data_IF_951317550004
#
_entry.id   IF_951317550004
#
_cell.length_a   1.000
_cell.length_b   1.000
_cell.length_c   1.000
_cell.angle_alpha   90.00
_cell.angle_beta   90.00
_cell.angle_gamma   90.00
#
_symmetry.space_group_name_H-M   'P 1'
#
loop_
_entity.id
_entity.type
_entity.pdbx_description
1 polymer ?
#
# COMPACT_ATOMS: atom_id res chain seq x y z
N UNK A 1 19.89 -13.12 24.55
CA UNK A 1 19.78 -11.82 25.66
C UNK A 1 18.69 -10.95 24.82
N UNK A 2 19.12 -10.84 23.91
CA UNK A 2 18.27 -9.60 22.56
C UNK A 2 16.83 -9.41 22.96
N UNK A 3 16.85 -10.91 22.63
CA UNK A 3 15.04 -10.89 22.73
C UNK A 3 13.97 -10.93 24.07
N UNK A 4 15.09 -10.82 25.40
CA UNK A 4 14.80 -11.17 26.68
C UNK A 4 14.32 -9.19 26.74
N UNK A 5 15.85 -8.80 26.47
CA UNK A 5 15.50 -7.53 26.59
C UNK A 5 14.49 -6.43 25.85
N UNK A 6 14.33 -7.06 24.57
CA UNK A 6 13.49 -6.48 23.38
C UNK A 6 11.75 -6.54 24.10
N UNK A 7 11.87 -8.03 24.93
CA UNK A 7 10.48 -8.16 25.82
C UNK A 7 10.12 -6.75 26.96
N UNK A 8 11.08 -6.93 27.63
CA UNK A 8 10.95 -5.89 28.33
C UNK A 8 10.88 -4.63 28.22
N UNK A 9 11.31 -3.71 26.80
CA UNK A 9 11.41 -2.94 26.52
C UNK A 9 10.15 -2.93 25.72
N UNK A 10 9.35 -3.58 25.19
CA UNK A 10 8.17 -3.58 24.54
C UNK A 10 6.85 -3.91 25.30
N UNK A 11 7.00 -4.33 26.10
CA UNK A 11 5.74 -4.62 27.17
C UNK A 11 5.97 -4.53 28.57
N UNK A 12 6.95 -4.07 29.08
CA UNK A 12 7.10 -3.50 30.59
C UNK A 12 7.51 -2.19 29.88
N UNK A 13 8.84 -1.54 29.75
CA UNK A 13 9.28 -0.34 29.95
C UNK A 13 8.43 0.92 28.98
N UNK A 14 7.96 0.69 27.94
CA UNK A 14 7.33 1.40 27.22
C UNK A 14 5.76 1.85 27.49
N UNK A 15 5.00 0.40 28.02
CA UNK A 15 4.10 0.69 28.96
C UNK A 15 4.04 1.80 30.32
N UNK A 16 5.39 1.49 31.17
CA UNK A 16 5.63 2.01 31.95
C UNK A 16 5.86 3.62 31.87
N UNK A 17 6.43 4.17 30.62
CA UNK A 17 6.56 5.31 30.66
C UNK A 17 5.61 5.82 29.50
N UNK A 18 4.70 5.28 29.07
CA UNK A 18 3.21 5.36 28.72
C UNK A 18 2.40 6.03 29.94
N UNK A 19 2.24 5.26 31.02
CA UNK A 19 1.58 5.27 32.31
C UNK A 19 2.21 6.50 33.28
N UNK A 20 3.60 6.88 32.98
CA UNK A 20 4.42 8.01 33.49
C UNK A 20 3.62 9.06 32.96
N UNK A 21 3.50 9.58 31.16
CA UNK A 21 2.83 10.35 30.72
C UNK A 21 1.67 10.45 30.94
N UNK A 22 0.81 9.61 31.27
CA UNK A 22 -0.32 9.34 31.53
C UNK A 22 -0.65 8.84 32.59
N UNK A 23 -0.86 9.06 34.03
CA UNK A 23 -1.16 8.49 35.16
C UNK A 23 -3.07 7.88 34.73
N UNK A 24 -2.55 6.35 35.46
CA UNK A 24 -4.29 6.18 35.35
C UNK A 24 -5.58 6.99 36.01
N UNK A 25 -5.10 7.52 36.69
CA UNK A 25 -6.35 8.38 37.25
C UNK A 25 -6.49 10.13 36.20
N UNK A 26 -5.46 10.38 35.53
CA UNK A 26 -5.75 11.28 34.87
C UNK A 26 -6.81 11.79 34.26
N UNK A 27 -7.32 12.91 34.19
CA UNK A 27 -8.42 13.34 34.13
C UNK A 27 -8.16 14.47 32.50
N UNK A 28 -9.49 15.03 31.66
CA UNK A 28 -8.88 15.65 30.42
C UNK A 28 -9.08 17.29 30.98
N UNK A 29 -8.64 18.10 30.14
CA UNK A 29 -9.36 19.09 30.36
C UNK A 29 -10.91 19.35 30.44
N UNK A 30 -11.47 18.33 30.30
CA UNK A 30 -13.37 18.77 29.97
C UNK A 30 -13.47 17.79 31.82
N UNK A 31 -12.17 17.27 32.66
CA UNK A 31 -12.73 16.52 33.76
C UNK A 31 -12.97 14.78 33.74
N UNK A 32 -13.24 14.40 32.64
CA UNK A 32 -13.26 13.04 32.28
C UNK A 32 -12.10 12.33 32.50
N UNK A 33 -12.18 11.07 32.80
CA UNK A 33 -11.14 10.58 32.48
C UNK A 33 -10.60 10.19 31.58
N UNK A 34 -9.00 10.34 31.41
CA UNK A 34 -8.28 10.02 30.01
C UNK A 34 -8.83 8.71 29.57
N UNK A 35 -8.20 7.72 30.42
CA UNK A 35 -8.27 6.19 29.81
C UNK A 35 -10.33 5.74 29.90
N UNK A 36 -10.46 6.22 29.46
CA UNK A 36 -12.05 5.91 28.68
C UNK A 36 -12.44 5.95 27.53
N UNK A 37 -13.68 5.22 26.80
CA UNK A 37 -14.05 4.46 25.89
C UNK A 37 -13.48 4.02 25.18
N UNK A 38 -12.73 4.50 23.88
CA UNK A 38 -11.23 3.65 23.09
C UNK A 38 -10.01 4.06 23.51
N UNK A 39 -9.83 4.08 24.56
CA UNK A 39 -8.81 4.18 25.19
C UNK A 39 -8.25 3.20 26.59
N UNK A 40 -8.37 1.93 26.48
CA UNK A 40 -7.82 0.65 27.54
C UNK A 40 -6.65 1.24 28.38
N UNK A 41 -6.78 1.52 29.93
CA UNK A 41 -5.38 1.88 30.39
C UNK A 41 -4.77 0.46 30.82
N UNK A 42 -3.38 0.88 30.20
CA UNK A 42 -2.64 -0.46 29.87
C UNK A 42 -2.07 -0.87 31.83
N UNK A 43 -1.37 -1.69 31.89
CA UNK A 43 -0.68 -2.42 32.24
C UNK A 43 0.66 -2.95 32.01
N UNK A 44 1.68 -2.88 32.68
CA UNK A 44 3.57 -3.07 32.22
C UNK A 44 2.94 -4.45 32.61
N UNK A 45 3.44 -5.68 31.97
CA UNK A 45 4.05 -7.17 32.13
C UNK A 45 5.09 -7.09 32.95
N UNK A 46 5.10 -8.41 33.57
CA UNK A 46 6.17 -9.10 34.23
C UNK A 46 6.78 -10.25 33.87
N UNK A 47 8.14 -10.39 33.42
CA UNK A 47 8.04 -11.57 32.94
C UNK A 47 8.10 -12.87 34.02
N UNK A 48 7.72 -13.97 32.92
CA UNK A 48 7.94 -15.57 33.55
C UNK A 48 8.23 -16.11 33.04
N UNK A 49 9.15 -17.14 32.89
CA UNK A 49 9.73 -18.02 31.63
C UNK A 49 8.47 -19.17 31.89
N UNK A 50 7.65 -19.03 33.24
CA UNK A 50 6.57 -19.91 33.12
C UNK A 50 5.34 -19.52 32.32
N UNK A 51 5.11 -18.93 31.95
CA UNK A 51 3.84 -18.85 31.54
C UNK A 51 4.70 -18.62 29.62
N UNK A 52 3.96 -20.04 29.12
CA UNK A 52 4.36 -20.03 27.74
C UNK A 52 4.21 -19.14 26.60
N UNK A 53 3.40 -17.81 26.84
CA UNK A 53 2.88 -16.78 25.68
C UNK A 53 4.18 -16.28 26.08
N UNK A 54 5.36 -15.93 27.33
CA UNK A 54 6.13 -15.02 26.87
C UNK A 54 7.81 -15.89 26.86
N UNK A 55 7.56 -17.07 26.84
CA UNK A 55 8.48 -18.03 26.27
C UNK A 55 8.55 -17.61 24.71
N UNK A 56 7.35 -18.24 24.11
CA UNK A 56 6.97 -18.21 22.74
C UNK A 56 7.38 -16.93 22.15
N UNK A 57 7.72 -15.76 22.89
CA UNK A 57 8.14 -14.38 22.12
C UNK A 57 9.65 -14.57 21.82
N UNK A 58 10.22 -15.08 23.53
CA UNK A 58 11.58 -15.38 23.35
C UNK A 58 12.15 -16.32 22.22
N UNK A 59 11.45 -17.29 22.27
CA UNK A 59 11.81 -18.68 21.39
C UNK A 59 11.73 -18.19 19.86
N UNK A 60 10.54 -17.21 19.45
CA UNK A 60 10.33 -17.00 17.72
C UNK A 60 11.59 -15.52 17.96
N UNK A 61 11.50 -14.88 18.54
CA UNK A 61 11.97 -13.52 18.44
C UNK A 61 13.48 -13.92 18.38
N UNK A 62 14.40 -14.60 19.01
CA UNK A 62 15.65 -14.94 19.45
C UNK A 62 16.02 -15.68 17.87
N UNK A 63 15.31 -16.77 17.38
CA UNK A 63 15.40 -17.72 16.25
C UNK A 63 15.22 -16.58 14.39
N UNK A 64 14.20 -15.78 14.75
CA UNK A 64 14.35 -14.90 13.69
C UNK A 64 15.16 -13.57 13.74
N UNK A 65 16.24 -13.84 15.52
CA UNK A 65 17.05 -13.04 15.28
C UNK A 65 18.50 -13.54 14.64
N UNK A 66 18.58 -14.57 15.06
CA UNK A 66 19.62 -15.47 14.65
C UNK A 66 19.76 -15.58 13.21
N UNK A 67 18.15 -16.04 11.99
CA UNK A 67 18.14 -15.89 10.88
C UNK A 67 18.85 -15.23 10.30
N UNK A 68 18.13 -13.81 11.09
CA UNK A 68 19.06 -12.56 10.11
C UNK A 68 20.61 -12.47 9.99
N UNK A 69 21.18 -13.12 11.23
CA UNK A 69 22.54 -12.87 11.40
C UNK A 69 23.65 -14.19 10.64
N UNK A 70 22.52 -15.31 10.30
CA UNK A 70 22.98 -16.43 9.14
C UNK A 70 23.66 -17.43 10.38
N UNK A 71 22.76 -17.04 11.68
CA UNK A 71 22.82 -18.23 12.67
C UNK A 71 22.08 -19.71 12.62
N UNK A 72 22.73 -20.50 13.47
CA UNK A 72 22.02 -21.73 13.76
C UNK A 72 20.51 -21.43 14.54
N UNK A 73 19.47 -22.26 13.34
CA UNK A 73 18.22 -22.24 14.91
C UNK A 73 18.40 -22.61 15.68
N UNK A 74 17.94 -22.87 17.24
CA UNK A 74 17.65 -23.59 18.71
C UNK A 74 16.14 -23.36 18.87
N UNK A 75 15.94 -25.03 18.56
CA UNK A 75 14.76 -25.62 19.74
C UNK A 75 14.25 -25.72 20.72
N UNK A 76 15.46 -25.81 21.11
CA UNK A 76 15.51 -26.31 23.05
C UNK A 76 14.90 -25.63 23.58
N UNK A 77 13.51 -25.48 23.66
CA UNK A 77 12.74 -24.72 24.99
C UNK A 77 13.51 -24.36 26.44
N UNK A 78 14.13 -25.95 26.58
CA UNK A 78 14.80 -25.98 27.76
C UNK A 78 16.17 -24.91 28.12
N UNK A 79 16.72 -25.12 27.07
CA UNK A 79 18.05 -24.36 27.13
C UNK A 79 17.39 -23.22 27.33
N UNK A 80 16.74 -22.46 26.09
CA UNK A 80 16.29 -21.39 25.65
C UNK A 80 16.14 -20.27 27.52
N UNK A 81 14.83 -21.55 27.82
CA UNK A 81 14.44 -21.13 29.35
C UNK A 81 14.98 -20.97 30.50
N UNK A 82 16.53 -21.85 30.41
CA UNK A 82 17.47 -21.72 31.54
C UNK A 82 18.29 -20.29 31.11
N UNK A 83 19.02 -19.97 29.85
CA UNK A 83 19.80 -19.32 29.48
C UNK A 83 18.60 -17.64 29.82
N UNK A 84 17.83 -17.78 29.63
CA UNK A 84 16.54 -15.97 29.80
C UNK A 84 16.79 -16.15 31.52
N UNK A 85 16.23 -17.14 32.62
CA UNK A 85 16.44 -16.88 33.89
C UNK A 85 18.35 -16.11 34.30
N UNK A 86 19.02 -16.79 33.27
CA UNK A 86 20.20 -15.95 34.32
C UNK A 86 20.35 -14.64 33.62
N UNK A 87 19.47 -13.76 32.93
CA UNK A 87 19.73 -12.47 31.87
C UNK A 87 19.38 -11.36 33.13
N UNK A 88 20.21 -10.81 33.42
CA UNK A 88 19.87 -9.50 34.17
C UNK A 88 19.36 -8.28 33.00
N UNK A 89 18.06 -7.53 33.25
CA UNK A 89 17.48 -6.83 33.18
C UNK A 89 18.02 -5.12 33.10
N UNK A 90 18.09 -4.25 33.13
CA UNK A 90 17.85 -2.85 33.88
C UNK A 90 16.88 -2.37 34.30
N UNK A 91 16.85 -2.56 35.07
CA UNK A 91 15.49 -1.26 35.57
C UNK A 91 15.63 -0.06 34.81
N UNK A 92 13.64 0.22 35.00
CA UNK A 92 13.43 1.50 33.85
C UNK A 92 13.66 2.24 34.35
N UNK A 93 13.64 3.44 34.33
CA UNK A 93 13.97 4.82 34.78
C UNK A 93 13.14 6.01 33.85
N UNK A 94 11.97 6.47 33.94
CA UNK A 94 11.31 7.33 33.16
C UNK A 94 12.02 8.64 32.56
N UNK A 95 11.95 8.95 31.54
CA UNK A 95 12.60 9.65 30.61
C UNK A 95 11.26 10.87 30.60
N UNK A 96 11.73 11.75 31.68
CA UNK A 96 10.85 13.61 31.60
C UNK A 96 10.98 13.98 29.94
N UNK A 97 10.05 14.74 29.71
CA UNK A 97 10.13 15.42 28.61
C UNK A 97 10.10 14.18 26.82
N UNK A 98 9.55 13.09 27.01
CA UNK A 98 8.72 12.46 25.99
C UNK A 98 7.29 13.32 25.68
N UNK A 99 7.26 13.86 24.41
CA UNK A 99 5.98 13.89 23.94
C UNK A 99 5.09 12.52 23.37
N UNK A 100 4.25 12.17 23.72
CA UNK A 100 3.26 10.94 23.01
C UNK A 100 1.84 11.72 22.95
N UNK A 101 1.97 11.43 21.03
CA UNK A 101 0.88 12.62 21.18
C UNK A 101 -0.38 12.04 20.91
N UNK A 102 -1.90 12.09 21.18
CA UNK A 102 -2.69 11.60 21.73
C UNK A 102 -4.09 10.99 20.68
N UNK A 103 -3.58 12.39 19.52
CA UNK A 103 -4.22 12.45 18.31
C UNK A 103 -3.35 12.21 17.24
N UNK A 104 -4.51 11.27 16.03
CA UNK A 104 -3.27 10.96 15.05
C UNK A 104 -2.97 12.55 14.06
N UNK A 105 -3.56 13.50 14.24
CA UNK A 105 -2.96 14.79 14.25
C UNK A 105 -1.57 15.50 15.07
N UNK A 106 -1.73 14.96 16.09
CA UNK A 106 -0.25 15.44 16.81
C UNK A 106 0.60 14.57 16.41
N UNK A 107 0.37 13.43 15.85
CA UNK A 107 1.76 12.40 15.48
C UNK A 107 2.00 12.97 14.10
N UNK A 108 1.30 13.19 13.37
CA UNK A 108 1.94 13.65 11.89
C UNK A 108 2.51 15.22 12.05
N UNK A 109 2.24 16.08 13.28
CA UNK A 109 2.61 17.44 13.73
C UNK A 109 4.24 16.54 13.70
N UNK A 110 4.50 16.04 14.88
CA UNK A 110 5.89 15.53 15.58
C UNK A 110 7.08 15.50 14.41
N UNK A 111 6.39 15.04 13.16
CA UNK A 111 7.46 14.60 12.43
C UNK A 111 7.99 15.81 11.57
N UNK A 112 7.75 16.81 11.86
CA UNK A 112 8.43 18.14 11.35
C UNK A 112 9.41 18.71 12.10
N UNK A 113 9.93 18.18 13.33
CA UNK A 113 11.11 18.94 14.54
C UNK A 113 11.55 17.81 14.87
N UNK A 114 12.46 17.80 13.77
CA UNK A 114 13.90 16.26 14.00
C UNK A 114 15.12 17.36 14.29
N UNK A 115 15.30 16.94 15.51
CA UNK A 115 16.49 17.01 16.69
C UNK A 115 17.91 17.12 15.39
N UNK A 116 18.33 17.86 14.71
CA UNK A 116 19.36 18.01 13.50
C UNK A 116 20.44 17.89 14.55
N UNK A 117 20.71 18.48 15.75
CA UNK A 117 21.50 17.77 16.41
C UNK A 117 22.12 15.93 16.77
N UNK A 118 20.86 15.54 17.40
CA UNK A 118 20.97 14.44 17.91
C UNK A 118 20.91 13.40 16.45
N UNK A 119 20.47 13.77 15.25
CA UNK A 119 20.55 13.55 14.12
C UNK A 119 22.43 13.03 13.85
N UNK A 120 23.06 14.51 13.65
CA UNK A 120 24.82 14.47 13.33
C UNK A 120 25.33 13.75 14.73
N UNK A 121 24.93 13.21 15.75
CA UNK A 121 25.32 12.73 16.39
C UNK A 121 25.89 10.93 15.82
N UNK A 122 24.16 10.69 15.71
CA UNK A 122 23.92 9.22 15.16
C UNK A 122 24.84 8.91 14.31
N UNK A 123 24.75 9.48 12.93
CA UNK A 123 25.73 9.83 12.29
C UNK A 123 27.36 9.54 12.30
N UNK A 124 27.80 10.14 13.37
CA UNK A 124 29.05 9.94 14.18
C UNK A 124 29.12 8.70 15.06
N UNK A 125 28.37 8.02 15.41
CA UNK A 125 28.07 6.45 15.83
C UNK A 125 27.83 5.42 15.14
N UNK A 126 27.82 5.76 13.99
CA UNK A 126 27.84 4.53 12.92
C UNK A 126 29.01 4.16 12.08
N UNK A 127 29.31 2.88 12.47
CA UNK A 127 30.85 2.32 12.47
C UNK A 127 30.96 2.29 10.49
N UNK A 128 32.01 2.35 10.40
CA UNK A 128 32.19 2.87 8.53
C UNK A 128 31.90 1.60 7.80
N UNK A 129 31.42 1.52 6.70
CA UNK A 129 31.14 0.63 5.87
C UNK A 129 32.23 -0.54 5.81
N UNK A 130 33.53 -0.40 5.36
CA UNK A 130 34.92 -1.28 5.60
C UNK A 130 34.78 -1.99 7.03
N UNK A 131 34.41 -1.48 8.14
CA UNK A 131 34.45 -2.04 9.14
C UNK A 131 33.26 -3.45 9.17
N UNK A 132 32.07 -2.80 8.25
CA UNK A 132 30.82 -3.96 8.53
C UNK A 132 31.06 -5.07 7.28
N UNK A 133 32.30 -4.89 6.44
CA UNK A 133 32.55 -5.88 5.22
C UNK A 133 31.71 -7.54 5.30
N UNK A 134 32.09 -7.87 6.57
CA UNK A 134 32.14 -9.78 6.62
C UNK A 134 30.63 -9.37 7.60
N UNK A 135 29.80 -8.51 7.95
CA UNK A 135 28.44 -8.54 8.23
C UNK A 135 27.37 -8.81 7.19
N UNK A 136 27.14 -10.13 6.77
CA UNK A 136 25.60 -10.21 6.07
C UNK A 136 24.44 -10.40 7.00
N UNK A 137 23.79 -9.47 6.86
CA UNK A 137 22.14 -9.27 7.38
C UNK A 137 21.07 -10.09 6.48
N UNK A 138 20.38 -11.09 6.45
CA UNK A 138 19.43 -11.46 5.49
C UNK A 138 18.24 -11.06 6.27
N UNK A 139 17.60 -10.64 5.29
CA UNK A 139 16.11 -9.88 5.42
C UNK A 139 15.59 -10.85 5.54
N UNK A 140 14.02 -10.85 6.75
CA UNK A 140 13.31 -12.05 6.59
C UNK A 140 12.44 -11.90 5.37
N UNK A 141 12.00 -12.46 4.79
CA UNK A 141 10.46 -12.72 3.76
C UNK A 141 9.63 -13.30 4.86
N UNK A 142 8.21 -12.76 4.75
CA UNK A 142 7.45 -12.84 5.74
C UNK A 142 6.86 -14.21 4.73
N UNK A 143 6.93 -15.65 5.24
CA UNK A 143 5.72 -16.60 4.90
C UNK A 143 4.71 -16.80 5.94
N UNK A 144 3.59 -16.81 5.40
CA UNK A 144 2.59 -17.17 6.35
C UNK A 144 1.99 -19.01 6.29
N UNK A 145 2.65 -19.35 5.57
CA UNK A 145 1.97 -20.41 5.22
C UNK A 145 2.89 -21.64 5.47
N UNK A 146 4.14 -21.40 6.22
CA UNK A 146 5.79 -22.19 6.37
C UNK A 146 5.07 -22.52 8.03
N UNK A 147 4.69 -23.31 8.85
CA UNK A 147 4.53 -23.04 10.38
C UNK A 147 6.02 -23.53 10.93
N UNK A 148 7.14 -23.73 10.17
CA UNK A 148 8.72 -24.12 10.36
C UNK A 148 9.64 -22.81 11.14
N UNK A 149 8.77 -21.76 10.60
CA UNK A 149 9.77 -20.38 10.57
C UNK A 149 9.54 -19.49 11.21
N UNK A 150 8.96 -19.62 11.93
CA UNK A 150 8.74 -19.10 13.71
C UNK A 150 7.79 -17.51 13.19
N UNK A 151 7.46 -17.13 12.02
CA UNK A 151 7.03 -15.88 11.62
C UNK A 151 5.90 -15.59 12.23
N UNK A 152 5.23 -16.63 12.26
CA UNK A 152 3.23 -16.87 12.84
C UNK A 152 3.34 -16.67 14.08
N UNK A 153 4.67 -17.72 14.88
CA UNK A 153 5.04 -18.12 16.54
C UNK A 153 5.12 -16.34 16.88
N UNK A 154 6.15 -16.02 16.33
CA UNK A 154 6.17 -14.61 16.72
C UNK A 154 5.39 -13.60 16.83
N UNK A 155 4.24 -13.61 15.76
CA UNK A 155 3.09 -12.53 15.62
C UNK A 155 2.26 -12.72 16.26
N UNK A 156 1.35 -13.81 16.69
CA UNK A 156 1.22 -14.65 17.49
C UNK A 156 1.28 -14.03 18.98
N UNK A 157 2.57 -14.31 19.38
CA UNK A 157 2.95 -14.31 20.62
C UNK A 157 3.25 -12.94 20.93
N UNK A 158 3.64 -12.40 19.89
CA UNK A 158 4.04 -10.24 20.23
C UNK A 158 2.55 -9.56 20.12
N UNK A 159 1.42 -10.35 19.61
CA UNK A 159 0.27 -9.70 19.28
C UNK A 159 -0.69 -9.77 20.95
N UNK A 160 -0.27 -11.07 21.24
CA UNK A 160 -1.05 -11.57 22.76
C UNK A 160 -0.45 -11.00 23.93
N UNK A 161 0.66 -10.69 23.81
CA UNK A 161 1.13 -9.80 25.09
C UNK A 161 1.09 -8.33 25.01
N UNK A 162 1.02 -7.63 23.82
CA UNK A 162 0.13 -6.82 23.32
C UNK A 162 -1.46 -6.10 24.20
N UNK A 163 -2.34 -7.83 23.75
CA UNK A 163 -3.30 -7.64 24.17
C UNK A 163 -3.55 -7.73 25.44
N UNK A 164 -2.41 -8.52 26.44
CA UNK A 164 -2.52 -8.58 27.39
C UNK A 164 -2.56 -7.36 28.28
N UNK A 165 -1.44 -6.75 27.91
CA UNK A 165 -1.30 -5.28 28.35
C UNK A 165 -2.63 -4.15 28.05
N UNK A 166 -3.59 -3.81 27.30
CA UNK A 166 -4.70 -3.75 27.55
C UNK A 166 -5.87 -4.38 27.82
N UNK A 167 -5.96 -5.26 28.64
CA UNK A 167 -6.92 -6.21 28.83
C UNK A 167 -7.64 -6.74 27.40
N UNK A 168 -7.73 -6.83 26.28
CA UNK A 168 -7.75 -7.03 25.38
C UNK A 168 -7.72 -8.97 25.22
N UNK A 169 -8.74 -9.85 24.66
CA UNK A 169 -8.91 -10.77 24.62
C UNK A 169 -7.55 -11.52 23.66
N UNK A 170 -7.18 -12.61 23.45
CA UNK A 170 -6.13 -13.14 23.13
C UNK A 170 -6.58 -13.69 21.84
N UNK A 171 -5.94 -13.42 20.66
CA UNK A 171 -6.35 -14.34 19.33
C UNK A 171 -5.40 -15.57 19.56
N UNK A 172 -5.99 -16.89 18.72
CA UNK A 172 -5.19 -18.03 18.48
C UNK A 172 -4.52 -18.23 17.41
N UNK A 173 -3.33 -18.93 16.68
CA UNK A 173 -2.45 -18.87 15.33
C UNK A 173 -3.81 -18.52 14.80
N UNK A 174 -4.85 -19.30 14.01
CA UNK A 174 -5.34 -19.37 13.13
C UNK A 174 -6.38 -18.27 12.69
N UNK A 175 -6.73 -17.26 13.69
CA UNK A 175 -7.54 -16.16 13.81
C UNK A 175 -6.34 -14.99 13.34
N UNK A 176 -5.10 -15.07 13.92
CA UNK A 176 -3.74 -14.71 14.21
C UNK A 176 -3.37 -14.68 12.77
N UNK A 177 -3.11 -15.74 12.10
CA UNK A 177 -2.57 -15.76 10.81
C UNK A 177 -3.72 -15.40 9.71
N UNK A 178 -4.93 -15.08 10.20
CA UNK A 178 -6.11 -15.02 8.98
C UNK A 178 -5.99 -13.29 8.81
N UNK A 179 -5.86 -12.61 9.83
CA UNK A 179 -5.21 -10.96 9.96
C UNK A 179 -4.23 -10.86 9.43
N UNK A 180 -3.26 -11.40 9.91
CA UNK A 180 -1.99 -10.58 9.53
C UNK A 180 -1.44 -11.27 7.75
N UNK A 181 -1.94 -12.35 7.76
CA UNK A 181 -1.62 -12.76 6.16
C UNK A 181 -2.54 -12.36 5.85
N UNK A 182 -3.82 -11.60 5.64
CA UNK A 182 -4.76 -11.27 4.56
C UNK A 182 -5.33 -12.35 4.08
N UNK A 183 -5.14 -13.29 4.64
CA UNK A 183 -5.70 -14.29 3.98
C UNK A 183 -7.13 -13.99 3.68
N UNK A 184 -7.94 -13.79 2.24
CA UNK A 184 -9.48 -13.71 1.40
C UNK A 184 -9.65 -15.25 1.94
N UNK A 185 -10.55 -15.16 2.39
CA UNK A 185 -11.53 -16.79 2.54
C UNK A 185 -11.87 -17.01 1.11
N UNK A 186 -12.05 -18.84 0.52
CA UNK A 186 -12.45 -19.02 -0.35
C UNK A 186 -12.45 -19.97 -0.41
N UNK A 187 -13.81 -20.89 -0.73
CA UNK A 187 -14.36 -22.07 -0.97
C UNK A 187 -14.37 -22.51 -2.71
N UNK A 188 -14.26 -23.49 -2.94
CA UNK A 188 -14.56 -24.03 -4.12
C UNK A 188 -16.28 -24.08 -4.82
N UNK A 189 -17.17 -23.96 -3.41
CA UNK A 189 -18.65 -23.66 -4.28
C UNK A 189 -19.05 -22.23 -4.62
N UNK A 190 -18.32 -21.36 -4.22
CA UNK A 190 -18.49 -19.95 -4.96
C UNK A 190 -18.11 -20.00 -5.50
N UNK A 191 -16.44 -20.24 -6.04
CA UNK A 191 -15.50 -20.10 -7.46
C UNK A 191 -16.60 -21.10 -8.31
N UNK A 192 -17.00 -21.98 -8.22
CA UNK A 192 -17.90 -22.94 -9.15
C UNK A 192 -18.66 -22.70 -9.59
N UNK A 193 -19.39 -21.51 -9.12
CA UNK A 193 -20.45 -21.17 -9.24
C UNK A 193 -20.23 -19.73 -10.42
N UNK A 194 -19.63 -18.82 -9.92
CA UNK A 194 -18.90 -17.58 -10.01
C UNK A 194 -18.48 -18.32 -11.86
N UNK A 195 -17.42 -18.99 -11.86
CA UNK A 195 -17.25 -19.74 -13.23
C UNK A 195 -18.34 -19.78 -14.41
N UNK A 196 -19.38 -20.72 -13.72
CA UNK A 196 -20.45 -21.19 -14.82
C UNK A 196 -21.49 -20.16 -14.80
N UNK A 197 -21.60 -18.69 -13.98
CA UNK A 197 -22.35 -18.00 -14.81
C UNK A 197 -21.58 -16.44 -15.58
N UNK A 198 -20.33 -16.84 -15.29
CA UNK A 198 -19.22 -15.86 -16.29
C UNK A 198 -19.63 -16.78 -17.93
N UNK A 199 -19.29 -18.46 -17.56
CA UNK A 199 -19.53 -18.98 -19.01
C UNK A 199 -21.04 -19.10 -19.53
N UNK A 200 -21.63 -18.36 -18.86
CA UNK A 200 -23.42 -18.19 -19.61
C UNK A 200 -23.37 -16.47 -20.25
N UNK A 201 -22.44 -15.98 -19.22
CA UNK A 201 -22.12 -14.35 -20.16
C UNK A 201 -21.39 -14.46 -21.70
N UNK A 202 -20.09 -15.16 -21.16
CA UNK A 202 -19.46 -15.49 -22.37
C UNK A 202 -19.93 -16.23 -23.97
N UNK A 203 -20.84 -17.11 -23.40
CA UNK A 203 -22.16 -17.65 -24.57
C UNK A 203 -22.38 -16.36 -25.20
N UNK A 204 -22.95 -15.38 -24.25
CA UNK A 204 -23.72 -14.12 -25.32
C UNK A 204 -22.85 -13.42 -25.84
N UNK A 205 -21.85 -13.07 -25.65
CA UNK A 205 -20.55 -12.40 -26.39
C UNK A 205 -19.92 -13.04 -27.34
N UNK A 206 -20.25 -14.36 -27.75
CA UNK A 206 -19.45 -14.82 -28.73
C UNK A 206 -20.89 -15.32 -29.50
N UNK A 207 -22.15 -15.15 -29.56
CA UNK A 207 -23.30 -15.00 -30.14
C UNK A 207 -22.99 -13.58 -30.59
N UNK A 208 -22.37 -12.64 -30.86
CA UNK A 208 -22.57 -11.47 -31.12
C UNK A 208 -23.73 -10.68 -30.30
N UNK A 209 -24.14 -10.86 -29.46
CA UNK A 209 -25.50 -10.17 -28.97
C UNK A 209 -25.09 -9.06 -28.60
N UNK A 210 -25.46 -7.77 -29.01
CA UNK A 210 -25.21 -6.43 -28.89
C UNK A 210 -26.19 -5.38 -27.92
N UNK A 211 -27.10 -6.15 -27.65
CA UNK A 211 -28.14 -5.24 -26.54
C UNK A 211 -28.04 -5.93 -25.31
N UNK A 212 -28.00 -4.30 -24.58
CA UNK A 212 -27.29 -4.66 -23.13
C UNK A 212 -28.30 -5.37 -21.77
N UNK A 213 -29.94 -5.58 -22.23
CA UNK A 213 -30.96 -6.09 -21.43
C UNK A 213 -30.40 -7.38 -21.62
N UNK A 214 -29.75 -8.28 -22.28
CA UNK A 214 -29.50 -9.55 -22.44
C UNK A 214 -28.51 -10.33 -21.59
N UNK A 215 -27.27 -8.93 -21.21
CA UNK A 215 -26.17 -9.22 -20.19
C UNK A 215 -26.95 -8.91 -18.54
N UNK A 216 -26.36 -9.53 -18.10
CA UNK A 216 -26.47 -10.05 -16.29
C UNK A 216 -25.17 -9.46 -15.33
N UNK A 217 -25.56 -8.51 -14.83
CA UNK A 217 -24.78 -8.68 -13.62
C UNK A 217 -24.96 -9.61 -12.80
N UNK A 218 -23.96 -10.75 -11.68
CA UNK A 218 -24.11 -11.47 -11.02
C UNK A 218 -23.68 -10.81 -9.78
N UNK A 219 -24.87 -11.39 -8.72
CA UNK A 219 -24.62 -11.02 -7.31
C UNK A 219 -24.68 -12.55 -6.48
N UNK A 220 -24.15 -12.88 -5.12
CA UNK A 220 -24.25 -14.26 -4.92
C UNK A 220 -23.84 -14.05 -3.55
N UNK A 221 -24.29 -14.82 -2.64
CA UNK A 221 -24.19 -14.85 -1.24
C UNK A 221 -24.77 -16.11 -0.92
N UNK A 222 -23.90 -17.50 -0.86
CA UNK A 222 -24.62 -18.34 -0.12
C UNK A 222 -24.62 -18.79 0.96
N UNK A 223 -24.46 -17.92 1.78
CA UNK A 223 -25.00 -18.18 2.98
C UNK A 223 -25.83 -18.15 3.29
N UNK A 224 -26.39 -17.44 2.47
CA UNK A 224 -28.24 -16.50 2.69
C UNK A 224 -29.32 -17.25 1.38
N UNK A 225 -28.31 -18.27 0.96
CA UNK A 225 -28.74 -18.64 -0.71
C UNK A 225 -29.16 -17.75 -1.44
N UNK A 226 -28.43 -16.51 -1.23
CA UNK A 226 -29.09 -14.75 -2.28
C UNK A 226 -28.43 -14.76 -3.57
N UNK A 227 -29.14 -14.77 -4.34
CA UNK A 227 -28.40 -14.89 -5.81
C UNK A 227 -29.58 -13.37 -6.49
N UNK A 228 -28.67 -12.18 -6.81
CA UNK A 228 -29.63 -11.24 -7.67
C UNK A 228 -28.57 -10.85 -8.50
N UNK A 229 -29.52 -10.83 -9.77
CA UNK A 229 -28.85 -10.12 -11.20
C UNK A 229 -29.76 -8.54 -11.90
N UNK A 230 -28.94 -8.00 -12.35
CA UNK A 230 -28.72 -6.72 -12.28
C UNK A 230 -28.79 -6.63 -14.21
N UNK A 231 -29.10 -5.47 -14.58
CA UNK A 231 -28.49 -5.47 -16.17
C UNK A 231 -27.15 -4.60 -15.81
N UNK A 232 -25.96 -4.66 -16.65
CA UNK A 232 -25.17 -3.32 -16.48
C UNK A 232 -25.48 -1.97 -16.66
N UNK A 233 -25.00 -0.97 -16.52
CA UNK A 233 -25.13 0.37 -16.97
C UNK A 233 -24.75 0.49 -18.41
N UNK A 234 -25.26 1.36 -19.22
CA UNK A 234 -24.91 1.91 -20.04
C UNK A 234 -23.30 2.72 -19.76
N UNK A 235 -22.75 2.65 -21.28
CA UNK A 235 -21.42 3.67 -21.15
C UNK A 235 -22.37 4.97 -20.83
N UNK A 236 -21.57 5.85 -20.05
CA UNK A 236 -22.07 7.67 -19.91
C UNK A 236 -21.64 8.21 -21.40
N UNK A 237 -22.64 8.72 -22.27
CA UNK A 237 -22.59 9.26 -23.49
C UNK A 237 -22.30 10.75 -23.05
N UNK A 238 -21.19 11.25 -23.86
CA UNK A 238 -20.60 12.90 -24.02
C UNK A 238 -20.98 13.25 -25.27
N UNK A 239 -21.19 14.13 -25.36
CA UNK A 239 -21.36 15.44 -26.89
C UNK A 239 -20.78 16.02 -27.23
N UNK A 240 -19.74 16.27 -28.58
CA UNK A 240 -19.55 17.64 -28.44
C UNK A 240 -19.76 17.68 -30.02
N UNK A 241 -20.16 19.19 -30.24
CA UNK A 241 -21.16 20.14 -31.22
C UNK A 241 -22.08 19.02 -31.68
N UNK A 242 -22.27 17.68 -32.47
CA UNK A 242 -23.47 17.17 -32.98
C UNK A 242 -23.18 15.69 -32.66
N UNK A 243 -21.93 15.37 -32.54
CA UNK A 243 -21.35 14.05 -32.24
C UNK A 243 -21.50 13.46 -30.83
N UNK A 244 -22.06 12.02 -30.61
CA UNK A 244 -22.03 11.84 -29.27
C UNK A 244 -21.10 10.42 -29.03
N UNK A 245 -20.43 10.89 -28.24
CA UNK A 245 -19.52 9.48 -27.78
C UNK A 245 -19.58 8.85 -26.24
N UNK A 246 -18.65 7.73 -25.92
CA UNK A 246 -18.53 7.66 -25.07
C UNK A 246 -16.84 6.67 -24.55
N UNK A 247 -17.22 6.25 -23.23
CA UNK A 247 -15.27 5.78 -23.27
C UNK A 247 -14.57 4.54 -24.19
N UNK A 248 -15.65 4.74 -24.61
CA UNK A 248 -15.31 3.05 -26.00
C UNK A 248 -14.76 3.66 -27.06
N UNK A 249 -15.18 5.18 -27.64
CA UNK A 249 -14.69 6.16 -28.37
C UNK A 249 -13.59 6.33 -28.37
N UNK A 250 -12.80 6.28 -29.42
CA UNK A 250 -11.28 7.23 -30.06
C UNK A 250 -11.44 7.21 -31.21
N UNK A 251 -10.58 8.68 -31.60
CA UNK A 251 -9.94 8.95 -32.64
C UNK A 251 -8.67 8.05 -32.73
N UNK A 252 -8.89 7.37 -34.41
CA UNK A 252 -7.84 6.35 -34.58
C UNK A 252 -7.07 7.07 -35.97
N UNK A 253 -5.74 7.31 -35.97
CA UNK A 253 -5.07 7.86 -36.75
C UNK A 253 -3.91 7.30 -37.17
N UNK A 254 -3.89 6.86 -38.30
CA UNK A 254 -3.29 5.65 -39.06
C UNK A 254 -1.90 6.36 -39.72
N UNK A 255 -0.74 5.98 -39.73
CA UNK A 255 0.43 6.61 -40.05
C UNK A 255 0.76 7.97 -39.41
N UNK A 256 2.47 7.64 -39.71
CA UNK A 256 3.37 8.89 -39.17
C UNK A 256 3.01 10.17 -39.62
N UNK A 257 2.54 11.23 -38.73
CA UNK A 257 2.29 13.11 -39.57
C UNK A 257 3.30 13.55 -38.48
N UNK A 258 3.11 15.45 -39.34
CA UNK A 258 3.64 16.32 -38.49
C UNK A 258 3.02 17.13 -37.70
N UNK A 259 3.28 17.41 -36.59
CA UNK A 259 2.05 18.06 -35.72
C UNK A 259 1.42 19.15 -36.11
N UNK A 260 1.85 19.90 -37.42
CA UNK A 260 0.94 20.60 -38.42
C UNK A 260 -0.07 19.82 -39.09
N UNK A 261 0.33 18.54 -39.19
CA UNK A 261 -1.08 18.18 -40.17
C UNK A 261 -1.91 17.17 -39.42
N UNK A 262 -1.57 16.84 -37.91
CA UNK A 262 -2.01 16.35 -37.07
C UNK A 262 -3.33 17.91 -36.65
N UNK A 263 -2.90 19.39 -36.29
CA UNK A 263 -3.78 19.86 -35.89
C UNK A 263 -4.43 20.42 -37.11
N UNK A 264 -4.42 20.16 -38.48
CA UNK A 264 -4.80 20.64 -39.76
C UNK A 264 -6.34 19.46 -39.95
N UNK A 265 -5.81 18.24 -40.07
CA UNK A 265 -6.60 16.85 -39.62
C UNK A 265 -7.74 17.10 -38.96
N UNK A 266 -7.57 17.36 -37.45
CA UNK A 266 -8.35 17.41 -36.26
C UNK A 266 -9.61 18.55 -36.99
N UNK A 267 -8.84 19.81 -37.27
CA UNK A 267 -9.66 20.88 -37.96
C UNK A 267 -10.37 20.92 -39.10
N UNK A 268 -9.85 20.02 -39.79
CA UNK A 268 -10.52 20.35 -41.58
C UNK A 268 -11.78 19.02 -40.93
N UNK A 269 -11.35 17.52 -41.05
CA UNK A 269 -11.99 16.99 -41.04
C UNK A 269 -12.66 16.21 -39.61
N UNK A 270 -12.62 16.98 -38.52
CA UNK A 270 -13.50 16.30 -37.05
C UNK A 270 -14.09 17.89 -36.96
N UNK A 271 -13.63 19.25 -37.69
CA UNK A 271 -14.00 19.88 -37.19
C UNK A 271 -13.45 21.20 -35.43
N UNK A 272 -12.98 20.44 -35.11
CA UNK A 272 -12.27 20.16 -34.08
C UNK A 272 -11.02 21.19 -33.47
N UNK A 273 -10.78 22.38 -33.10
CA UNK A 273 -9.45 23.26 -33.25
C UNK A 273 -9.05 22.85 -31.90
N UNK A 274 -7.86 22.16 -32.01
CA UNK A 274 -6.83 21.11 -30.68
C UNK A 274 -6.21 23.10 -30.45
N UNK A 275 -6.36 23.10 -28.74
CA UNK A 275 -5.70 24.06 -27.88
C UNK A 275 -4.87 23.49 -27.29
N UNK A 276 -5.24 22.36 -26.81
CA UNK A 276 -3.69 21.52 -25.74
C UNK A 276 -3.43 20.25 -26.23
N UNK A 277 -2.18 19.59 -26.54
CA UNK A 277 -1.80 18.14 -26.65
C UNK A 277 -1.14 17.63 -26.21
N UNK A 278 -1.08 16.81 -25.16
CA UNK A 278 -0.31 16.17 -24.26
C UNK A 278 -0.19 14.38 -24.91
N UNK A 279 0.67 13.70 -24.06
CA UNK A 279 0.94 12.61 -23.70
C UNK A 279 1.14 11.92 -22.27
N UNK A 280 0.20 11.27 -21.49
CA UNK A 280 0.90 11.40 -20.17
C UNK A 280 0.88 12.95 -19.57
N UNK A 281 1.91 12.94 -19.04
CA UNK A 281 2.50 14.24 -18.20
C UNK A 281 3.12 15.39 -19.31
N UNK A 282 3.42 14.98 -20.30
CA UNK A 282 4.32 15.76 -21.56
C UNK A 282 3.10 16.20 -21.79
N UNK A 283 3.07 18.06 -22.11
CA UNK A 283 2.56 18.75 -22.91
C UNK A 283 3.47 18.83 -24.45
N UNK A 284 2.83 18.16 -25.29
CA UNK A 284 3.84 18.35 -26.32
C UNK A 284 3.12 19.62 -27.49
N UNK A 285 2.00 20.29 -27.58
CA UNK A 285 1.49 21.59 -28.05
C UNK A 285 0.53 22.39 -27.25
N UNK A 286 0.31 23.32 -27.45
CA UNK A 286 -0.41 24.42 -26.78
C UNK A 286 -0.74 25.79 -27.34
N UNK A 287 -1.62 26.68 -27.71
CA UNK A 287 -2.10 27.42 -28.34
C UNK A 287 -1.54 28.91 -27.19
N UNK A 288 -0.82 28.31 -26.20
CA UNK A 288 -0.06 29.50 -25.27
C UNK A 288 1.02 29.09 -24.95
N UNK A 289 1.51 28.40 -25.73
CA UNK A 289 3.40 28.23 -26.02
C UNK A 289 3.82 29.43 -26.95
N UNK A 290 5.17 29.87 -26.46
CA UNK A 290 5.41 31.13 -27.35
C UNK A 290 5.80 30.63 -28.41
N UNK A 291 5.94 31.51 -29.50
CA UNK A 291 5.62 31.43 -30.82
C UNK A 291 6.93 30.55 -31.55
N UNK A 292 8.24 30.91 -30.81
CA UNK A 292 9.60 30.29 -31.38
C UNK A 292 9.23 28.47 -31.11
N UNK A 293 8.85 28.38 -29.73
CA UNK A 293 9.05 26.74 -29.34
C UNK A 293 7.66 26.31 -30.39
N UNK A 294 6.52 26.61 -30.26
CA UNK A 294 5.81 26.20 -31.33
C UNK A 294 5.65 26.16 -32.94
N UNK A 295 6.62 26.90 -33.37
CA UNK A 295 7.01 27.34 -34.42
C UNK A 295 8.02 25.87 -35.22
N UNK A 296 9.12 25.52 -34.30
CA UNK A 296 10.21 24.39 -34.03
C UNK A 296 9.26 22.97 -34.28
N UNK A 297 8.28 23.12 -33.72
CA UNK A 297 7.33 21.84 -33.28
C UNK A 297 6.88 21.23 -34.48
N UNK A 298 5.94 22.41 -35.06
CA UNK A 298 5.29 22.08 -36.24
C UNK A 298 5.44 21.20 -36.79
N UNK A 299 6.54 21.67 -37.54
CA UNK A 299 7.08 20.82 -38.76
C UNK A 299 7.74 19.46 -38.58
N UNK A 300 8.19 18.75 -37.00
CA UNK A 300 8.13 17.53 -36.60
C UNK A 300 7.06 16.45 -36.77
N UNK A 301 7.28 15.27 -37.12
CA UNK A 301 6.74 13.91 -36.68
C UNK A 301 6.41 14.19 -35.27
N UNK A 302 5.25 13.39 -35.29
CA UNK A 302 4.30 13.10 -33.67
C UNK A 302 5.48 12.60 -33.21
N UNK A 303 6.11 11.33 -33.51
CA UNK A 303 6.83 10.67 -32.44
C UNK A 303 8.04 11.18 -32.27
N UNK A 304 8.66 12.28 -32.59
CA UNK A 304 9.82 13.71 -32.72
C UNK A 304 9.34 14.15 -31.41
N UNK A 305 8.48 14.90 -31.85
CA UNK A 305 8.10 15.75 -30.71
C UNK A 305 7.87 15.03 -29.25
N UNK A 306 7.24 13.74 -29.07
CA UNK A 306 7.23 13.14 -28.12
C UNK A 306 8.47 13.00 -27.35
N UNK A 307 10.11 12.37 -28.43
CA UNK A 307 11.43 12.00 -27.70
C UNK A 307 11.68 13.31 -27.36
N UNK A 308 11.22 14.42 -28.12
CA UNK A 308 11.98 16.02 -27.88
C UNK A 308 11.79 16.44 -26.35
N UNK A 309 9.99 16.51 -26.28
CA UNK A 309 9.41 16.47 -25.21
C UNK A 309 9.48 15.97 -23.68
N UNK A 310 9.15 14.71 -23.69
CA UNK A 310 9.36 14.04 -22.49
C UNK A 310 10.58 13.76 -22.79
N UNK A 311 12.15 13.86 -23.34
CA UNK A 311 13.46 13.39 -23.16
C UNK A 311 13.61 11.81 -23.00
N UNK A 312 12.67 10.90 -23.78
CA UNK A 312 12.26 9.13 -23.14
C UNK A 312 12.32 8.91 -25.04
N UNK A 313 13.39 8.34 -25.20
CA UNK A 313 13.08 7.35 -26.49
C UNK A 313 11.95 6.29 -26.60
N UNK A 314 11.90 6.42 -28.00
CA UNK A 314 10.33 5.51 -27.95
C UNK A 314 10.80 3.89 -27.96
N UNK A 315 10.22 3.08 -27.15
CA UNK A 315 10.91 1.85 -27.62
C UNK A 315 10.90 1.19 -28.69
N UNK A 316 11.19 0.28 -29.32
CA UNK A 316 10.90 -0.47 -30.56
C UNK A 316 9.88 -1.21 -30.68
N UNK A 317 9.17 -1.69 -29.66
CA UNK A 317 8.15 -2.48 -29.27
C UNK A 317 6.89 -2.01 -29.26
N UNK A 318 6.93 -0.44 -28.93
CA UNK A 318 5.48 0.94 -29.20
C UNK A 318 5.12 0.56 -30.48
N UNK A 319 3.93 0.12 -30.49
CA UNK A 319 3.27 0.37 -32.05
C UNK A 319 2.21 0.98 -32.33
N UNK A 320 1.71 2.04 -31.02
CA UNK A 320 0.90 3.15 -31.06
C UNK A 320 1.39 4.08 -29.85
N UNK A 321 1.32 5.44 -30.14
CA UNK A 321 0.92 6.29 -29.41
C UNK A 321 -0.14 6.77 -29.15
N UNK A 322 -0.29 7.12 -27.75
CA UNK A 322 -2.01 7.37 -27.08
C UNK A 322 -1.66 8.66 -26.53
N UNK A 323 -2.47 9.76 -27.36
CA UNK A 323 -2.21 11.08 -26.52
C UNK A 323 -3.59 11.75 -25.95
N UNK A 324 -3.80 12.66 -25.42
CA UNK A 324 -4.41 13.57 -24.74
C UNK A 324 -4.79 15.09 -25.15
N UNK A 325 -5.86 15.28 -25.89
CA UNK A 325 -6.59 16.16 -26.75
C UNK A 325 -7.30 16.88 -26.18
N UNK A 326 -7.01 18.30 -25.93
CA UNK A 326 -8.19 19.45 -25.86
C UNK A 326 -8.49 20.56 -26.93
N UNK A 327 -9.83 20.93 -26.53
CA UNK A 327 -10.61 22.00 -27.84
C UNK A 327 -11.44 22.34 -27.26
N UNK A 328 -11.58 23.72 -28.34
CA UNK A 328 -11.84 24.66 -27.39
C UNK A 328 -13.07 24.83 -26.73
N UNK A 329 -14.39 23.88 -26.85
CA UNK A 329 -15.81 23.41 -26.32
C UNK A 329 -15.58 22.61 -25.27
N UNK A 330 -15.30 23.64 -24.17
CA UNK A 330 -15.14 22.87 -22.80
C UNK A 330 -13.93 22.05 -22.05
N UNK A 331 -13.25 22.61 -21.55
CA UNK A 331 -12.02 22.14 -20.87
C UNK A 331 -12.22 20.27 -20.39
N UNK A 332 -12.15 19.72 -21.37
CA UNK A 332 -12.19 18.02 -20.75
C UNK A 332 -10.89 17.43 -21.64
N UNK A 333 -9.76 16.91 -21.56
CA UNK A 333 -8.92 16.05 -21.26
C UNK A 333 -9.70 14.83 -21.96
N UNK A 334 -9.28 14.27 -23.41
CA UNK A 334 -9.69 12.92 -23.53
C UNK A 334 -8.53 12.19 -24.48
N UNK A 335 -8.65 10.50 -24.39
CA UNK A 335 -7.31 9.83 -24.59
C UNK A 335 -7.38 9.48 -26.14
N UNK A 336 -6.48 9.40 -27.07
CA UNK A 336 -6.67 8.86 -28.47
C UNK A 336 -5.42 8.01 -28.61
N UNK A 337 -5.67 7.05 -29.47
CA UNK A 337 -3.97 6.04 -29.92
C UNK A 337 -3.91 6.41 -31.63
N UNK A 338 -2.62 6.58 -31.51
CA UNK A 338 -1.89 7.00 -33.17
C UNK A 338 -1.44 5.78 -33.48
N UNK A 339 -1.62 5.00 -34.50
CA UNK A 339 -0.57 3.82 -35.17
C UNK A 339 0.49 4.20 -35.40
N UNK A 340 1.67 3.39 -35.30
CA UNK A 340 2.80 3.73 -35.79
C UNK A 340 3.37 2.93 -36.93
#
# INVERSE_FOLDING_TARGET
MWARLHWEEQYHNQISQLLFNFPPDQVTSTGAPFWSGPKRCPKPLKFDVRNPMHLDYIVAAANLRAFMYGLPVNRDRKYISDLVESIQVPEFIPKSGIRIAVTDSEAQDNHATADMDRISQLQKELPSPEELKSLNIQPIEFEKDDDSNFHMDFIVAASNLRAENYGIAPADRHKSKLIAGKIIPAIATTTAIVSGLVCLELIKLVQGHEKLELYKNGFINLALPFFAFSEPLPAPKQKYYETEFTLWDRFEVTGEMTLREFLNYFKEVHNLEITMLSQGVCMLYSFFLQEPKRRERLDLLMSEVVRRVSKRKIEPHVKALVFELEHKIEMRSRNLRMDL
#
